data_IF_161524315905
#
_entry.id   IF_161524315905
#
_cell.length_a   1.000
_cell.length_b   1.000
_cell.length_c   1.000
_cell.angle_alpha   90.00
_cell.angle_beta   90.00
_cell.angle_gamma   90.00
#
_symmetry.space_group_name_H-M   'P 1'
#
loop_
_entity.id
_entity.type
_entity.pdbx_description
1 polymer ?
#
# COMPACT_ATOMS: atom_id res chain seq x y z
N UNK A 1 -65.31 97.50 -63.74
CA UNK A 1 -66.42 96.24 -63.63
C UNK A 1 -65.23 94.88 -64.07
N UNK A 2 -65.27 94.21 -63.25
CA UNK A 2 -66.05 93.41 -62.03
C UNK A 2 -65.14 92.23 -61.30
N UNK A 3 -64.77 92.16 -60.45
CA UNK A 3 -64.02 91.34 -59.49
C UNK A 3 -65.28 90.16 -58.33
N UNK A 4 -65.18 88.65 -59.05
CA UNK A 4 -65.66 87.77 -58.39
C UNK A 4 -65.19 86.61 -59.15
N UNK A 5 -64.02 85.74 -58.23
CA UNK A 5 -63.95 84.26 -58.54
C UNK A 5 -62.59 84.15 -57.94
N UNK A 6 -62.50 83.94 -56.76
CA UNK A 6 -61.06 83.26 -55.94
C UNK A 6 -61.18 82.56 -54.79
N UNK A 7 -62.82 82.66 -54.04
CA UNK A 7 -62.50 82.00 -52.71
C UNK A 7 -63.61 80.39 -52.76
N UNK A 8 -63.70 79.87 -53.84
CA UNK A 8 -63.48 78.65 -53.60
C UNK A 8 -62.38 76.83 -53.74
N UNK A 9 -61.37 77.76 -54.18
CA UNK A 9 -60.40 76.96 -54.64
C UNK A 9 -59.46 77.10 -53.20
N UNK A 10 -59.69 77.72 -52.30
CA UNK A 10 -58.68 77.49 -50.77
C UNK A 10 -59.32 76.42 -49.74
N UNK A 11 -60.66 76.40 -49.58
CA UNK A 11 -61.28 75.34 -48.80
C UNK A 11 -61.58 74.40 -49.27
N UNK A 12 -60.89 73.92 -50.68
CA UNK A 12 -60.79 72.18 -51.06
C UNK A 12 -59.64 72.08 -50.83
N UNK A 13 -58.42 72.93 -50.60
CA UNK A 13 -57.06 72.92 -50.63
C UNK A 13 -57.08 72.51 -48.98
N UNK A 14 -57.84 73.39 -48.65
CA UNK A 14 -57.36 73.08 -46.77
C UNK A 14 -58.02 71.89 -46.17
N UNK A 15 -59.27 71.17 -46.82
CA UNK A 15 -59.93 70.35 -46.48
C UNK A 15 -58.87 68.50 -46.89
N UNK A 16 -58.66 68.81 -47.97
CA UNK A 16 -57.56 68.38 -48.42
C UNK A 16 -56.16 68.12 -47.67
N UNK A 17 -55.91 69.09 -47.07
CA UNK A 17 -54.57 68.98 -46.38
C UNK A 17 -54.85 68.20 -45.26
N UNK A 18 -56.14 68.76 -44.24
CA UNK A 18 -56.48 68.11 -42.65
C UNK A 18 -56.80 66.61 -43.10
N UNK A 19 -57.17 66.15 -44.39
CA UNK A 19 -57.55 64.76 -44.65
C UNK A 19 -56.02 63.99 -44.85
N UNK A 20 -55.15 64.44 -45.86
CA UNK A 20 -53.33 64.02 -45.60
C UNK A 20 -53.16 64.27 -44.19
N UNK A 21 -53.59 64.87 -43.38
CA UNK A 21 -52.64 64.99 -42.53
C UNK A 21 -53.49 64.25 -41.16
N UNK A 22 -54.93 63.69 -41.27
CA UNK A 22 -55.39 62.61 -40.67
C UNK A 22 -55.00 61.16 -41.26
N UNK A 23 -54.44 61.11 -42.11
CA UNK A 23 -54.45 59.96 -42.61
C UNK A 23 -52.65 59.42 -42.26
N UNK A 24 -52.01 60.69 -42.53
CA UNK A 24 -50.58 60.72 -41.81
C UNK A 24 -51.04 60.65 -40.44
N UNK A 25 -51.45 60.82 -39.76
CA UNK A 25 -51.75 60.83 -37.93
C UNK A 25 -51.98 59.28 -37.68
N UNK A 26 -52.94 58.64 -38.38
CA UNK A 26 -53.72 57.10 -38.18
C UNK A 26 -52.26 56.61 -38.43
N UNK A 27 -51.61 56.83 -39.82
CA UNK A 27 -50.60 55.83 -40.07
C UNK A 27 -49.56 55.88 -39.11
N UNK A 28 -49.06 56.85 -38.60
CA UNK A 28 -48.45 56.47 -37.48
C UNK A 28 -48.86 56.40 -35.96
N UNK A 29 -50.05 56.73 -35.72
CA UNK A 29 -50.45 55.62 -34.51
C UNK A 29 -50.75 54.28 -34.77
N UNK A 30 -50.62 53.89 -36.17
CA UNK A 30 -50.74 52.64 -36.77
C UNK A 30 -48.76 51.70 -36.36
N UNK A 31 -48.11 52.88 -36.92
CA UNK A 31 -46.49 52.50 -36.75
C UNK A 31 -46.21 52.12 -35.49
N UNK A 32 -47.38 53.18 -34.11
CA UNK A 32 -46.49 53.37 -32.88
C UNK A 32 -47.14 52.15 -32.04
N UNK A 33 -48.76 51.87 -32.55
CA UNK A 33 -49.42 50.46 -31.97
C UNK A 33 -48.85 49.48 -32.31
N UNK A 34 -47.98 48.81 -33.41
CA UNK A 34 -47.40 47.63 -33.94
C UNK A 34 -46.01 48.03 -33.34
N UNK A 35 -45.49 48.79 -33.07
CA UNK A 35 -44.30 49.13 -32.61
C UNK A 35 -44.27 48.59 -30.60
N UNK A 36 -45.71 48.79 -30.59
CA UNK A 36 -45.44 49.10 -28.93
C UNK A 36 -46.63 47.53 -28.78
N UNK A 37 -46.88 46.64 -29.63
CA UNK A 37 -47.60 45.61 -29.66
C UNK A 37 -46.49 44.48 -30.30
N UNK A 38 -45.64 44.81 -30.75
CA UNK A 38 -44.32 43.87 -30.61
C UNK A 38 -43.86 42.58 -29.95
N UNK A 39 -44.54 41.95 -29.27
CA UNK A 39 -44.15 40.90 -28.05
C UNK A 39 -42.43 40.88 -28.50
N UNK A 40 -41.93 41.09 -27.12
CA UNK A 40 -40.43 40.81 -26.95
C UNK A 40 -40.12 39.44 -27.47
N UNK A 41 -39.23 39.06 -28.25
CA UNK A 41 -39.61 37.76 -28.34
C UNK A 41 -38.39 37.80 -27.80
N UNK A 42 -38.81 37.06 -26.18
CA UNK A 42 -37.46 36.30 -25.54
C UNK A 42 -35.92 35.70 -26.16
N UNK A 43 -35.63 36.78 -26.55
CA UNK A 43 -34.09 36.53 -26.85
C UNK A 43 -33.74 35.13 -25.96
N UNK A 44 -33.97 33.86 -26.83
CA UNK A 44 -33.19 33.09 -26.30
C UNK A 44 -31.86 32.78 -25.53
N UNK A 45 -31.47 32.87 -24.31
CA UNK A 45 -30.71 32.95 -23.99
C UNK A 45 -29.02 32.26 -24.70
N UNK A 46 -28.10 32.85 -24.87
CA UNK A 46 -27.43 32.11 -25.69
C UNK A 46 -26.94 30.46 -24.89
N UNK A 47 -27.80 29.67 -25.35
CA UNK A 47 -27.15 28.28 -24.59
C UNK A 47 -25.58 27.72 -24.99
N UNK A 48 -24.98 27.17 -23.97
CA UNK A 48 -24.13 27.13 -23.88
C UNK A 48 -24.20 25.21 -24.40
N UNK A 49 -22.80 25.06 -24.97
CA UNK A 49 -23.14 23.15 -25.26
C UNK A 49 -21.77 22.68 -24.14
N UNK A 50 -22.29 21.65 -22.93
CA UNK A 50 -21.61 21.19 -21.85
C UNK A 50 -21.54 19.28 -22.03
N UNK A 51 -20.39 19.02 -21.43
CA UNK A 51 -20.52 17.61 -21.52
C UNK A 51 -21.06 17.43 -20.23
N UNK A 52 -22.18 16.81 -19.88
CA UNK A 52 -22.67 16.23 -18.36
C UNK A 52 -22.45 14.39 -18.17
N UNK A 53 -22.24 14.67 -16.90
CA UNK A 53 -22.36 13.06 -16.16
C UNK A 53 -23.16 12.96 -15.07
N UNK A 54 -23.54 11.60 -14.60
CA UNK A 54 -24.60 11.67 -13.61
C UNK A 54 -23.69 11.54 -12.01
N UNK A 55 -23.72 11.51 -10.89
CA UNK A 55 -23.96 11.13 -9.98
C UNK A 55 -23.78 9.81 -9.64
N UNK A 56 -22.62 9.10 -9.64
CA UNK A 56 -23.00 7.61 -9.00
C UNK A 56 -22.68 7.64 -7.41
N UNK A 57 -23.87 7.01 -7.16
CA UNK A 57 -23.70 6.31 -5.86
C UNK A 57 -23.15 4.70 -5.81
N UNK A 58 -21.86 4.88 -5.26
CA UNK A 58 -20.78 3.45 -4.75
C UNK A 58 -20.23 3.66 -3.71
N UNK A 59 -19.38 2.39 -3.48
CA UNK A 59 -18.48 2.47 -2.48
C UNK A 59 -17.09 3.27 -3.05
N UNK A 60 -16.48 3.82 -2.59
CA UNK A 60 -15.54 4.96 -2.77
C UNK A 60 -14.02 4.70 -2.17
N UNK A 61 -12.78 3.82 -2.20
CA UNK A 61 -11.72 3.81 -1.78
C UNK A 61 -11.16 4.61 -2.34
N UNK A 62 -10.22 4.84 -1.35
CA UNK A 62 -9.39 6.22 -0.76
C UNK A 62 -7.82 5.33 -1.05
N UNK A 63 -7.23 5.11 -2.26
CA UNK A 63 -6.07 4.52 -2.28
C UNK A 63 -4.90 5.28 -2.05
N UNK A 64 -3.94 5.12 -1.20
CA UNK A 64 -2.53 5.82 -1.13
C UNK A 64 -1.80 4.67 -1.84
N UNK A 65 -0.74 5.96 -2.60
CA UNK A 65 0.19 5.09 -3.33
C UNK A 65 1.60 5.21 -2.99
N UNK A 66 2.66 4.22 -2.73
CA UNK A 66 3.44 4.31 -2.09
C UNK A 66 4.22 3.31 -2.78
N UNK A 67 5.57 3.40 -2.94
CA UNK A 67 7.10 2.19 -3.35
C UNK A 67 7.24 1.29 -2.09
N UNK A 68 7.55 0.33 -2.23
CA UNK A 68 8.24 -0.81 -0.80
C UNK A 68 8.88 -1.62 -1.42
N UNK A 69 9.70 -2.34 -0.68
CA UNK A 69 10.75 -3.15 -0.90
C UNK A 69 10.12 -4.80 -0.01
N UNK A 70 10.35 -5.72 -1.47
CA UNK A 70 10.02 -6.94 -0.63
C UNK A 70 11.36 -7.70 0.09
N UNK A 71 10.53 -8.21 1.49
CA UNK A 71 11.73 -8.92 2.48
C UNK A 71 11.34 -10.00 2.75
N UNK A 72 11.70 -10.93 2.95
CA UNK A 72 11.54 -12.10 3.55
C UNK A 72 11.05 -12.31 4.72
N UNK A 73 10.46 -13.27 4.76
CA UNK A 73 9.46 -13.25 6.65
C UNK A 73 10.45 -13.24 7.51
N UNK A 74 11.44 -14.19 7.31
CA UNK A 74 12.56 -14.47 8.39
C UNK A 74 13.81 -14.71 7.01
N UNK A 75 14.75 -14.13 7.21
CA UNK A 75 16.53 -14.44 7.18
C UNK A 75 17.00 -15.07 8.50
N UNK A 76 17.99 -16.05 7.77
CA UNK A 76 18.81 -16.34 8.80
C UNK A 76 20.75 -16.89 8.01
N UNK A 77 21.25 -16.21 8.77
CA UNK A 77 22.74 -16.56 8.52
C UNK A 77 22.84 -17.79 9.39
N UNK A 78 23.38 -18.27 8.20
CA UNK A 78 24.15 -19.68 9.04
C UNK A 78 25.15 -19.76 9.64
N UNK A 79 25.84 -19.89 10.50
CA UNK A 79 27.52 -19.90 11.31
C UNK A 79 27.47 -21.06 11.70
N UNK A 80 29.00 -21.51 12.02
CA UNK A 80 29.52 -22.40 12.15
C UNK A 80 29.57 -22.03 14.19
N UNK A 81 29.17 -22.81 14.67
CA UNK A 81 29.53 -22.36 16.49
C UNK A 81 30.94 -22.68 17.29
N UNK A 82 31.31 -23.71 16.37
CA UNK A 82 33.10 -24.15 16.59
C UNK A 82 34.02 -23.85 15.53
N UNK A 83 35.37 -23.97 15.56
CA UNK A 83 36.07 -23.63 14.65
C UNK A 83 36.34 -25.25 14.07
N UNK A 84 36.35 -25.56 13.50
CA UNK A 84 36.85 -26.92 12.64
C UNK A 84 36.47 -26.61 10.74
N UNK A 85 37.20 -28.26 10.00
CA UNK A 85 37.46 -28.01 8.66
C UNK A 85 35.80 -28.90 8.39
N UNK A 86 35.16 -28.14 7.39
CA UNK A 86 33.86 -28.57 6.33
C UNK A 86 34.10 -29.91 5.95
N UNK A 87 33.68 -30.63 6.45
CA UNK A 87 33.85 -32.31 5.81
C UNK A 87 32.84 -32.71 4.96
N UNK A 88 31.54 -32.50 4.66
CA UNK A 88 30.35 -32.54 3.57
C UNK A 88 29.61 -31.00 4.04
N UNK A 89 28.92 -30.92 2.67
CA UNK A 89 27.79 -29.66 2.43
C UNK A 89 26.76 -30.93 2.02
N UNK A 90 25.49 -30.85 2.70
CA UNK A 90 24.57 -31.78 2.04
C UNK A 90 23.65 -31.22 0.95
N UNK A 91 23.51 -29.76 0.92
CA UNK A 91 22.70 -28.86 0.23
C UNK A 91 23.06 -28.65 -0.92
N UNK A 92 22.20 -27.83 -1.53
CA UNK A 92 22.56 -27.55 -2.53
C UNK A 92 22.04 -25.65 -3.18
N UNK A 93 23.09 -24.96 -3.70
CA UNK A 93 22.48 -23.72 -3.64
C UNK A 93 20.80 -23.12 -4.68
N UNK A 94 20.13 -22.48 -3.55
CA UNK A 94 18.98 -22.42 -4.07
C UNK A 94 18.01 -23.65 -3.92
N UNK A 95 18.66 -24.58 -3.05
CA UNK A 95 17.59 -26.03 -2.42
C UNK A 95 16.63 -25.08 -1.22
N UNK A 96 15.28 -25.78 -1.24
CA UNK A 96 14.13 -25.48 -0.17
C UNK A 96 14.53 -26.29 0.83
N UNK A 97 15.12 -26.21 2.14
CA UNK A 97 15.30 -27.04 3.15
C UNK A 97 13.75 -26.68 3.93
N UNK A 98 14.00 -27.61 5.29
CA UNK A 98 13.01 -27.79 6.38
C UNK A 98 13.91 -27.54 7.78
N UNK A 99 13.03 -26.70 8.43
CA UNK A 99 13.86 -26.98 9.70
C UNK A 99 14.02 -28.24 10.50
N UNK A 100 15.30 -28.27 10.88
CA UNK A 100 15.92 -29.42 11.31
C UNK A 100 16.57 -30.12 10.25
N UNK A 101 16.69 -29.94 9.07
CA UNK A 101 18.13 -30.47 7.89
C UNK A 101 18.76 -30.07 8.31
N UNK A 102 19.90 -30.88 8.13
CA UNK A 102 21.19 -31.27 7.96
C UNK A 102 21.83 -30.44 6.60
N UNK A 103 22.01 -29.72 7.20
CA UNK A 103 23.09 -28.68 5.53
C UNK A 103 24.73 -28.60 5.66
N UNK A 104 25.40 -28.90 6.33
CA UNK A 104 27.23 -28.84 6.87
C UNK A 104 27.52 -30.20 7.57
N UNK A 105 28.40 -30.73 7.47
CA UNK A 105 29.05 -31.91 8.84
C UNK A 105 30.63 -31.26 8.52
N UNK A 106 31.09 -31.17 9.86
CA UNK A 106 32.18 -30.35 10.16
C UNK A 106 32.76 -31.68 10.46
N UNK A 107 34.63 -31.76 10.35
CA UNK A 107 35.20 -32.98 10.87
C UNK A 107 35.15 -33.02 12.40
N UNK A 108 33.83 -34.01 12.80
CA UNK A 108 33.85 -34.23 14.44
C UNK A 108 35.14 -35.35 14.96
N UNK A 109 35.91 -35.87 14.27
CA UNK A 109 36.63 -36.58 14.66
C UNK A 109 36.82 -36.53 16.15
N UNK A 110 38.11 -35.32 16.42
CA UNK A 110 38.51 -34.81 17.62
C UNK A 110 37.32 -34.64 18.74
N UNK A 111 36.56 -34.14 18.56
CA UNK A 111 35.01 -34.09 19.72
C UNK A 111 34.12 -35.69 19.45
N UNK A 112 34.51 -36.21 18.94
CA UNK A 112 33.36 -37.68 18.90
C UNK A 112 34.83 -38.13 20.02
N UNK A 113 36.20 -38.12 19.62
CA UNK A 113 36.96 -38.75 20.84
C UNK A 113 36.82 -38.47 22.11
N UNK A 114 36.74 -36.88 21.98
CA UNK A 114 36.60 -36.08 23.72
C UNK A 114 35.39 -36.76 24.19
N UNK A 115 34.03 -36.38 23.59
CA UNK A 115 33.26 -36.85 24.22
C UNK A 115 33.02 -38.77 24.62
N UNK A 116 33.79 -39.44 23.81
CA UNK A 116 34.02 -41.14 23.98
C UNK A 116 34.86 -41.25 25.07
N UNK A 117 35.98 -40.53 25.65
CA UNK A 117 36.78 -40.19 26.61
C UNK A 117 35.54 -39.63 27.92
N UNK A 118 35.29 -39.02 27.77
CA UNK A 118 34.20 -37.69 28.54
C UNK A 118 33.18 -38.95 29.42
N UNK A 119 32.73 -39.88 28.16
CA UNK A 119 31.55 -40.62 28.29
C UNK A 119 31.91 -41.78 29.13
N UNK A 120 33.41 -42.21 28.93
CA UNK A 120 33.77 -43.60 29.24
C UNK A 120 34.33 -43.22 31.28
N UNK A 121 34.70 -42.37 31.41
CA UNK A 121 35.36 -41.65 32.91
C UNK A 121 33.52 -41.17 33.74
N UNK A 122 32.55 -40.98 32.76
CA UNK A 122 30.89 -40.72 34.12
C UNK A 122 30.64 -42.01 34.12
N UNK A 123 30.72 -42.99 32.75
CA UNK A 123 30.09 -44.77 33.56
C UNK A 123 31.18 -44.93 34.23
N UNK A 124 31.78 -44.71 34.33
CA UNK A 124 32.88 -45.74 35.66
C UNK A 124 32.72 -44.72 36.89
N UNK A 125 32.54 -43.63 36.74
CA UNK A 125 32.50 -43.10 38.30
C UNK A 125 30.61 -43.35 38.64
N UNK A 126 29.89 -43.06 38.02
CA UNK A 126 28.69 -44.18 37.73
C UNK A 126 28.47 -45.47 38.30
N UNK A 127 29.52 -46.14 38.05
CA UNK A 127 29.65 -47.40 38.60
C UNK A 127 30.23 -47.77 39.92
N UNK A 128 31.02 -46.32 40.11
CA UNK A 128 31.76 -46.45 41.67
C UNK A 128 30.56 -46.46 42.46
N UNK A 129 29.49 -45.17 42.35
CA UNK A 129 28.71 -44.74 42.95
C UNK A 129 27.57 -45.57 43.50
N UNK A 130 27.19 -46.32 42.39
CA UNK A 130 26.44 -47.52 42.34
C UNK A 130 26.76 -48.62 43.60
N UNK A 131 28.34 -48.76 43.36
CA UNK A 131 28.83 -49.36 44.60
C UNK A 131 29.04 -49.00 45.53
N UNK A 132 29.30 -48.07 45.95
CA UNK A 132 29.29 -47.58 47.13
C UNK A 132 27.52 -47.34 47.72
N UNK A 133 26.48 -46.86 47.01
CA UNK A 133 25.32 -46.89 47.38
C UNK A 133 24.95 -48.58 47.71
N UNK A 134 25.02 -49.39 47.32
CA UNK A 134 25.21 -51.18 47.92
C UNK A 134 25.87 -51.80 48.88
N UNK A 135 27.31 -51.12 49.29
CA UNK A 135 27.97 -51.06 49.98
C UNK A 135 27.45 -50.64 51.50
N UNK A 136 26.92 -49.54 51.73
CA UNK A 136 26.39 -48.62 52.59
C UNK A 136 25.18 -49.35 52.91
N UNK A 137 24.30 -49.93 52.34
CA UNK A 137 22.84 -50.74 52.81
C UNK A 137 23.77 -51.85 53.40
N UNK A 138 24.61 -52.18 53.10
CA UNK A 138 25.30 -53.50 54.34
C UNK A 138 26.00 -52.65 55.16
N UNK A 139 26.61 -51.40 55.38
CA UNK A 139 26.95 -50.83 56.59
C UNK A 139 28.64 -50.86 56.06
N UNK A 140 29.20 -50.98 55.34
CA UNK A 140 30.34 -51.30 54.79
C UNK A 140 31.08 -49.83 54.78
N UNK A 141 30.05 -48.87 54.22
CA UNK A 141 30.66 -47.43 53.99
C UNK A 141 29.85 -46.19 54.87
N UNK A 142 30.57 -45.34 55.20
CA UNK A 142 29.61 -43.92 55.68
C UNK A 142 29.22 -43.29 54.29
N UNK A 143 27.98 -42.41 55.30
CA UNK A 143 27.10 -41.71 53.89
C UNK A 143 28.10 -40.69 53.44
N UNK A 144 29.09 -40.45 54.06
CA UNK A 144 29.86 -38.99 54.02
C UNK A 144 30.80 -39.71 52.48
N UNK A 145 30.54 -40.73 52.55
CA UNK A 145 31.77 -41.37 51.00
C UNK A 145 30.90 -41.66 50.09
N UNK A 146 29.23 -41.93 50.43
CA UNK A 146 28.44 -42.37 49.29
C UNK A 146 28.36 -41.06 48.60
N UNK A 147 28.03 -39.77 49.37
CA UNK A 147 27.58 -38.10 49.18
C UNK A 147 29.04 -37.89 47.96
N UNK A 148 30.03 -38.23 48.38
CA UNK A 148 31.59 -38.03 47.22
C UNK A 148 31.53 -38.52 46.40
N UNK A 149 31.09 -40.14 46.80
CA UNK A 149 30.68 -40.73 44.45
C UNK A 149 30.07 -40.39 44.40
N UNK A 150 28.76 -39.87 44.73
CA UNK A 150 27.93 -39.30 44.06
C UNK A 150 27.69 -38.08 43.43
N UNK A 151 28.70 -36.62 44.31
CA UNK A 151 29.08 -35.75 43.97
C UNK A 151 30.00 -35.94 42.39
N UNK A 152 31.59 -36.76 42.31
CA UNK A 152 32.00 -37.59 41.55
C UNK A 152 31.04 -37.87 40.47
N UNK A 153 30.43 -38.87 40.17
CA UNK A 153 29.44 -39.12 39.27
C UNK A 153 28.89 -37.92 38.66
N UNK A 154 28.25 -37.15 39.22
CA UNK A 154 27.54 -35.80 38.89
C UNK A 154 28.27 -34.84 38.36
N UNK A 155 29.28 -34.72 38.42
CA UNK A 155 30.20 -33.58 37.98
C UNK A 155 30.67 -35.08 36.52
N UNK A 156 31.59 -35.90 36.55
CA UNK A 156 31.79 -36.80 35.67
C UNK A 156 30.94 -36.49 34.35
N UNK A 157 29.33 -36.93 35.04
CA UNK A 157 28.14 -36.72 33.68
C UNK A 157 28.04 -35.03 33.31
N UNK A 158 28.45 -34.22 34.31
CA UNK A 158 27.77 -33.01 33.65
C UNK A 158 29.37 -32.74 32.45
N UNK A 159 30.47 -32.91 32.61
CA UNK A 159 31.81 -32.98 31.63
C UNK A 159 31.46 -33.87 30.13
N UNK A 160 30.53 -34.81 30.72
CA UNK A 160 30.23 -35.62 29.22
C UNK A 160 29.15 -35.38 28.42
N UNK A 161 28.08 -34.91 29.25
CA UNK A 161 27.03 -33.68 28.23
C UNK A 161 27.58 -32.58 27.80
N UNK A 162 28.64 -31.60 28.55
CA UNK A 162 29.28 -30.60 28.32
C UNK A 162 30.21 -30.61 26.72
N UNK A 163 30.80 -31.82 26.82
CA UNK A 163 31.64 -32.65 25.57
C UNK A 163 30.28 -33.24 24.05
N UNK A 164 29.51 -33.43 25.03
CA UNK A 164 28.07 -34.18 24.26
C UNK A 164 27.28 -33.03 23.17
N UNK A 165 27.40 -31.62 23.90
CA UNK A 165 27.12 -30.32 23.10
C UNK A 165 27.78 -30.13 22.27
N UNK A 166 29.20 -29.95 22.31
CA UNK A 166 30.33 -29.30 21.70
C UNK A 166 30.14 -30.46 20.19
N UNK A 167 29.91 -31.62 20.55
CA UNK A 167 30.35 -32.79 19.54
C UNK A 167 29.04 -31.91 18.65
N UNK A 168 27.61 -31.64 19.02
CA UNK A 168 26.78 -31.48 18.35
C UNK A 168 26.55 -30.38 17.19
N UNK A 169 27.34 -29.21 18.07
CA UNK A 169 27.73 -28.16 16.71
C UNK A 169 28.39 -28.45 15.58
N UNK A 170 29.23 -30.08 15.37
CA UNK A 170 29.73 -30.50 14.47
C UNK A 170 28.73 -30.50 12.82
N UNK A 171 27.40 -30.82 13.30
CA UNK A 171 26.02 -30.70 12.36
C UNK A 171 25.48 -29.89 12.24
N UNK A 172 25.50 -29.17 12.03
CA UNK A 172 24.63 -27.57 11.05
C UNK A 172 23.10 -27.86 10.44
N UNK A 173 22.37 -27.39 11.19
CA UNK A 173 21.09 -27.66 11.29
C UNK A 173 20.76 -26.28 10.59
N UNK A 174 19.38 -26.80 9.96
CA UNK A 174 18.58 -25.49 9.66
C UNK A 174 17.41 -25.06 10.44
N UNK A 175 17.80 -23.89 11.18
CA UNK A 175 16.56 -23.29 12.50
C UNK A 175 15.37 -23.26 11.61
N UNK A 176 15.04 -22.84 10.73
CA UNK A 176 13.89 -22.22 9.97
C UNK A 176 13.99 -23.12 8.58
N UNK A 177 12.55 -23.48 8.11
CA UNK A 177 12.25 -23.76 6.80
C UNK A 177 12.20 -22.83 5.56
N UNK A 178 13.03 -22.93 4.67
CA UNK A 178 13.19 -21.96 3.47
C UNK A 178 13.89 -22.04 2.36
N UNK A 179 14.36 -21.20 1.96
CA UNK A 179 15.48 -21.50 0.91
C UNK A 179 16.36 -21.50 0.91
N UNK A 180 17.65 -21.78 0.83
CA UNK A 180 19.20 -22.13 0.58
C UNK A 180 19.53 -20.93 -0.12
N UNK A 181 20.40 -19.91 0.11
CA UNK A 181 20.72 -19.00 -0.47
C UNK A 181 22.29 -19.71 -1.51
N UNK A 182 23.60 -18.83 -2.05
CA UNK A 182 24.75 -19.16 -2.38
C UNK A 182 25.49 -19.90 -1.03
N UNK A 183 25.79 -20.71 -1.39
CA UNK A 183 26.62 -21.52 -0.52
C UNK A 183 28.04 -21.19 -0.12
N UNK A 184 28.95 -20.27 0.34
CA UNK A 184 30.15 -19.49 0.13
C UNK A 184 31.21 -20.20 1.15
N UNK A 185 31.23 -21.53 0.78
CA UNK A 185 32.05 -22.38 2.02
C UNK A 185 32.52 -24.09 1.00
N UNK A 186 33.43 -24.65 0.66
CA UNK A 186 33.71 -26.09 0.18
C UNK A 186 34.22 -26.73 0.59
N UNK A 187 34.01 -27.93 0.43
CA UNK A 187 34.45 -29.23 1.58
C UNK A 187 36.30 -29.20 2.07
N UNK A 188 36.48 -29.09 3.04
CA UNK A 188 37.89 -28.64 3.79
C UNK A 188 38.13 -27.29 4.18
N UNK A 189 37.22 -26.43 3.87
CA UNK A 189 37.51 -25.28 4.12
C UNK A 189 37.43 -25.25 5.99
N UNK A 190 38.29 -24.39 6.59
CA UNK A 190 38.29 -24.04 7.69
C UNK A 190 37.16 -22.93 8.16
N UNK A 191 36.16 -23.15 8.98
CA UNK A 191 35.43 -22.26 9.32
C UNK A 191 35.30 -22.09 11.26
N UNK A 192 34.63 -20.89 11.17
CA UNK A 192 35.33 -20.60 12.70
C UNK A 192 34.02 -19.75 13.09
N UNK A 193 33.69 -19.90 14.56
CA UNK A 193 32.95 -19.33 15.40
C UNK A 193 33.38 -17.77 15.11
N UNK A 194 34.08 -17.46 15.54
CA UNK A 194 35.18 -15.73 15.72
C UNK A 194 35.03 -14.90 14.41
N UNK A 195 33.93 -13.76 15.20
CA UNK A 195 33.95 -12.82 14.21
C UNK A 195 34.99 -12.11 13.88
N UNK A 196 36.81 -12.80 13.78
CA UNK A 196 37.71 -11.50 13.42
C UNK A 196 37.80 -11.23 11.67
N UNK A 197 37.19 -9.98 11.69
CA UNK A 197 37.38 -9.55 10.91
C UNK A 197 39.34 -8.64 10.84
N UNK A 198 39.87 -9.66 10.51
CA UNK A 198 41.68 -8.99 10.25
C UNK A 198 41.61 -7.92 9.68
N UNK A 199 41.10 -6.64 9.20
CA UNK A 199 41.04 -5.50 8.81
C UNK A 199 42.66 -5.26 8.23
N UNK A 200 43.06 -6.10 7.17
CA UNK A 200 44.37 -6.23 6.09
C UNK A 200 43.79 -5.04 5.33
N UNK A 201 44.49 -3.53 5.27
CA UNK A 201 43.91 -2.60 4.71
C UNK A 201 44.36 -2.44 3.06
N UNK A 202 43.12 -3.01 2.00
CA UNK A 202 42.83 -3.01 1.11
C UNK A 202 41.50 -2.83 0.78
N UNK A 203 41.14 -1.29 0.43
CA UNK A 203 40.10 -1.12 -0.56
C UNK A 203 38.84 -2.00 -0.90
N UNK A 204 38.02 -2.36 -0.70
CA UNK A 204 37.02 -2.92 -1.89
C UNK A 204 36.77 -4.71 -1.29
N UNK A 205 36.32 -4.91 -0.47
CA UNK A 205 35.28 -6.18 -0.73
C UNK A 205 34.66 -6.19 1.06
N UNK A 206 33.86 -5.47 0.49
CA UNK A 206 32.70 -6.34 1.65
C UNK A 206 32.15 -7.40 1.44
N UNK A 207 32.76 -8.24 2.23
CA UNK A 207 33.33 -9.72 2.11
C UNK A 207 32.10 -9.55 3.73
N UNK A 208 30.78 -9.80 3.63
CA UNK A 208 30.51 -10.22 5.15
C UNK A 208 30.88 -12.06 5.42
N UNK A 209 32.14 -11.87 5.84
CA UNK A 209 32.83 -12.70 6.92
C UNK A 209 31.69 -13.42 8.03
N UNK A 210 31.66 -14.77 7.45
CA UNK A 210 30.99 -15.38 8.68
C UNK A 210 29.84 -16.48 8.08
N UNK A 211 29.13 -16.10 7.14
CA UNK A 211 27.90 -16.93 6.77
C UNK A 211 28.07 -18.25 5.70
N UNK A 212 28.02 -19.01 6.29
CA UNK A 212 28.32 -20.14 5.52
C UNK A 212 27.10 -20.73 4.40
N UNK A 213 25.79 -20.42 4.31
CA UNK A 213 25.05 -19.92 3.72
C UNK A 213 23.57 -19.26 4.50
N UNK A 214 22.89 -18.14 3.65
CA UNK A 214 21.76 -17.46 4.64
C UNK A 214 20.75 -18.41 3.79
N UNK A 215 19.49 -18.47 4.69
CA UNK A 215 18.50 -19.18 4.84
C UNK A 215 16.99 -18.17 4.47
N UNK A 216 16.20 -17.99 3.97
CA UNK A 216 15.41 -16.71 3.47
C UNK A 216 13.80 -17.77 3.67
N UNK A 217 13.48 -17.30 4.51
CA UNK A 217 11.60 -17.85 3.92
C UNK A 217 10.73 -16.85 2.75
N UNK A 218 10.76 -17.91 2.07
CA UNK A 218 10.19 -16.94 0.87
C UNK A 218 8.69 -17.10 0.90
N UNK A 219 8.12 -18.16 1.48
CA UNK A 219 6.50 -17.76 1.46
C UNK A 219 6.13 -18.50 2.75
N UNK A 220 5.17 -17.40 3.80
CA UNK A 220 4.63 -16.05 2.98
C UNK A 220 6.01 -14.91 2.88
N UNK A 221 5.98 -14.37 2.23
CA UNK A 221 6.36 -12.85 1.75
C UNK A 221 6.11 -11.73 2.39
N UNK A 222 6.66 -11.08 2.86
CA UNK A 222 6.47 -9.36 3.14
C UNK A 222 6.91 -8.48 2.36
N UNK A 223 5.74 -7.40 2.39
CA UNK A 223 6.38 -6.32 1.90
C UNK A 223 6.54 -5.01 3.27
N UNK A 224 7.61 -4.76 2.73
CA UNK A 224 8.23 -3.32 3.88
C UNK A 224 7.74 -2.05 2.66
N UNK A 225 7.17 -1.05 3.15
CA UNK A 225 6.94 0.31 2.79
C UNK A 225 6.61 1.32 3.88
N UNK A 226 6.93 3.11 3.56
CA UNK A 226 6.29 3.73 4.61
C UNK A 226 4.99 4.48 4.07
N UNK A 227 4.32 4.64 5.55
CA UNK A 227 3.45 5.33 4.89
C UNK A 227 3.07 7.13 6.19
N UNK A 228 3.03 8.38 5.30
CA UNK A 228 3.03 9.32 5.95
C UNK A 228 2.21 9.13 7.40
N UNK A 229 3.05 10.17 8.57
CA UNK A 229 1.98 10.32 10.03
C UNK A 229 0.74 10.90 9.91
N UNK A 230 0.39 11.95 8.94
CA UNK A 230 -0.87 12.21 8.30
C UNK A 230 -1.80 11.62 8.05
N UNK A 231 -1.44 9.94 7.73
CA UNK A 231 -2.39 8.88 7.56
C UNK A 231 -2.45 8.04 8.06
N UNK A 232 -1.75 8.13 9.69
CA UNK A 232 -1.92 7.15 10.33
C UNK A 232 -2.87 6.84 11.37
N UNK A 233 -3.90 7.93 11.43
CA UNK A 233 -4.89 7.80 12.30
C UNK A 233 -5.71 6.72 11.25
N UNK A 234 -5.67 7.29 9.96
CA UNK A 234 -7.13 6.28 9.21
C UNK A 234 -6.56 4.82 8.92
N UNK A 235 -5.48 5.12 9.12
CA UNK A 235 -4.90 3.81 8.66
C UNK A 235 -5.06 2.30 9.90
N UNK A 236 -5.02 3.25 11.25
CA UNK A 236 -5.42 2.83 12.54
C UNK A 236 -6.86 2.00 12.66
N UNK A 237 -7.17 3.01 12.39
CA UNK A 237 -8.88 2.76 12.68
C UNK A 237 -9.04 1.70 11.42
N UNK A 238 -8.97 1.92 10.15
CA UNK A 238 -8.93 0.57 9.34
C UNK A 238 -8.43 -0.74 9.44
N UNK A 239 -7.08 -0.61 10.11
CA UNK A 239 -6.50 -2.04 10.72
C UNK A 239 -7.20 -2.65 12.15
N UNK A 240 -8.11 -1.77 12.49
CA UNK A 240 -8.94 -2.33 13.59
C UNK A 240 -10.15 -2.96 13.40
N UNK A 241 -10.22 -2.98 12.00
CA UNK A 241 -11.58 -3.65 11.78
C UNK A 241 -11.14 -5.49 11.13
N UNK A 242 -12.10 -5.63 11.35
CA UNK A 242 -12.26 -7.36 11.16
C UNK A 242 -11.51 -7.87 9.68
N UNK A 243 -11.92 -6.76 8.54
CA UNK A 243 -10.92 -7.19 7.40
C UNK A 243 -9.90 -7.17 7.16
N UNK A 244 -9.27 -6.16 8.06
CA UNK A 244 -7.90 -5.59 7.73
C UNK A 244 -7.84 -4.86 6.48
N UNK A 245 -6.60 -4.09 6.32
CA UNK A 245 -5.99 -2.97 5.27
C UNK A 245 -5.61 -4.34 4.08
N UNK A 246 -5.92 -4.20 3.20
CA UNK A 246 -5.60 -4.72 1.80
C UNK A 246 -4.65 -3.80 1.15
N UNK A 247 -3.83 -4.60 1.15
CA UNK A 247 -2.66 -4.28 0.35
C UNK A 247 -2.83 -4.58 -1.41
N UNK A 248 -2.35 -3.81 -2.23
CA UNK A 248 -2.31 -4.42 -3.70
C UNK A 248 -0.94 -4.32 -4.35
N UNK A 249 0.16 -5.00 -4.38
CA UNK A 249 1.25 -5.34 -5.07
C UNK A 249 1.59 -5.14 -6.67
N UNK A 250 1.55 -4.12 -7.36
CA UNK A 250 2.19 -4.24 -8.74
C UNK A 250 3.41 -4.73 -8.90
N UNK A 251 3.41 -5.69 -9.73
CA UNK A 251 5.02 -6.22 -10.37
C UNK A 251 5.19 -5.50 -11.78
N UNK A 252 6.49 -5.74 -11.92
CA UNK A 252 6.90 -5.30 -13.04
C UNK A 252 6.18 -5.84 -14.21
N UNK A 253 5.94 -6.98 -14.52
CA UNK A 253 5.07 -7.63 -15.39
C UNK A 253 3.56 -7.01 -15.49
N UNK A 254 3.32 -6.86 -14.79
CA UNK A 254 1.68 -5.99 -14.81
C UNK A 254 1.02 -7.09 -13.80
N UNK A 255 1.40 -7.84 -13.20
CA UNK A 255 0.71 -9.08 -12.38
C UNK A 255 0.44 -7.94 -11.10
N UNK A 256 -0.63 -8.42 -10.26
CA UNK A 256 -1.06 -7.89 -9.16
C UNK A 256 -1.65 -8.73 -8.00
N UNK A 257 -0.55 -8.63 -6.94
CA UNK A 257 -0.27 -9.56 -5.53
C UNK A 257 -1.12 -9.16 -4.93
N UNK A 258 -2.55 -9.14 -3.89
CA UNK A 258 -3.17 -9.00 -2.89
C UNK A 258 -2.82 -9.24 -1.85
N UNK A 259 -1.90 -8.71 -0.43
CA UNK A 259 -1.41 -8.97 0.55
C UNK A 259 -2.42 -8.19 1.76
N UNK A 260 -2.25 -8.87 3.16
CA UNK A 260 -3.06 -7.72 3.84
C UNK A 260 -1.91 -7.10 4.83
N UNK A 261 -2.12 -5.84 5.77
CA UNK A 261 -1.04 -5.20 6.46
C UNK A 261 -1.40 -6.18 7.97
N UNK A 262 -0.18 -6.46 8.32
CA UNK A 262 0.04 -7.03 9.79
C UNK A 262 0.62 -6.28 11.08
N UNK A 263 1.59 -5.26 10.23
CA UNK A 263 2.26 -4.64 11.22
C UNK A 263 2.14 -3.44 10.63
N UNK A 264 2.23 -2.69 11.92
CA UNK A 264 2.25 -0.83 11.31
C UNK A 264 3.35 -0.57 12.72
N UNK A 265 4.49 -0.48 12.56
CA UNK A 265 6.08 -0.30 13.40
C UNK A 265 5.18 1.15 14.63
N UNK A 266 5.61 1.02 15.91
CA UNK A 266 4.98 1.62 16.75
C UNK A 266 5.96 3.06 17.04
N UNK A 267 7.00 3.24 16.46
CA UNK A 267 7.56 4.36 16.17
C UNK A 267 7.47 4.95 14.83
N UNK A 268 7.57 6.24 14.85
CA UNK A 268 7.70 7.45 13.36
C UNK A 268 9.02 7.88 13.39
N UNK A 269 9.36 7.65 12.19
CA UNK A 269 10.52 7.48 11.82
C UNK A 269 11.03 9.35 11.91
N UNK A 270 11.42 9.96 12.66
CA UNK A 270 11.61 11.10 12.82
C UNK A 270 12.39 12.35 11.49
N UNK A 271 13.36 11.64 10.77
CA UNK A 271 13.95 11.91 9.66
C UNK A 271 13.11 12.09 8.09
N UNK A 272 11.81 11.44 7.98
CA UNK A 272 10.69 11.41 7.04
C UNK A 272 9.56 11.32 7.87
N UNK A 273 9.26 11.90 8.70
CA UNK A 273 7.57 12.03 9.12
C UNK A 273 6.94 10.67 8.90
N UNK A 274 7.38 9.62 8.60
CA UNK A 274 6.77 8.28 8.14
C UNK A 274 6.68 7.15 9.47
N UNK A 275 5.87 6.42 9.03
CA UNK A 275 5.87 4.79 9.71
C UNK A 275 6.36 3.61 9.19
N UNK A 276 7.00 2.83 9.37
CA UNK A 276 7.22 1.07 8.54
C UNK A 276 5.94 0.70 8.75
N UNK A 277 5.59 -0.10 7.49
CA UNK A 277 4.38 -0.90 7.44
C UNK A 277 4.63 -2.08 7.04
N UNK A 278 4.67 -3.10 7.58
CA UNK A 278 4.90 -4.36 6.83
C UNK A 278 3.51 -4.90 6.86
N UNK A 279 2.95 -5.57 5.04
CA UNK A 279 1.89 -6.53 4.78
C UNK A 279 2.48 -7.66 4.43
N UNK A 280 1.63 -8.72 4.26
CA UNK A 280 2.12 -9.87 4.22
C UNK A 280 1.27 -10.53 2.85
N UNK A 281 1.92 -11.42 2.03
CA UNK A 281 1.67 -11.88 0.65
C UNK A 281 1.79 -13.17 0.69
N UNK A 282 1.27 -13.74 0.00
CA UNK A 282 1.32 -15.21 -0.46
C UNK A 282 2.05 -15.09 -1.88
N UNK A 283 3.19 -16.17 -1.89
CA UNK A 283 4.70 -16.53 -2.80
C UNK A 283 4.71 -18.01 -2.77
N UNK A 284 3.82 -18.29 -3.00
CA UNK A 284 3.82 -19.59 -3.37
C UNK A 284 4.49 -20.10 -5.01
N UNK A 285 4.37 -19.06 -5.66
CA UNK A 285 5.02 -19.16 -6.91
C UNK A 285 6.64 -18.71 -7.26
N UNK A 286 6.71 -17.98 -5.86
CA UNK A 286 7.98 -17.51 -5.74
C UNK A 286 8.73 -16.61 -6.95
N UNK A 287 7.10 -15.49 -6.91
CA UNK A 287 7.83 -14.62 -7.82
C UNK A 287 8.42 -13.58 -7.50
N UNK A 288 7.98 -13.74 -6.07
CA UNK A 288 8.70 -11.94 -5.63
C UNK A 288 10.10 -12.68 -4.86
N UNK A 289 10.72 -12.24 -4.97
CA UNK A 289 12.58 -12.28 -4.58
C UNK A 289 12.18 -11.14 -3.18
N UNK A 290 13.00 -11.52 -2.69
CA UNK A 290 13.58 -10.32 -1.30
C UNK A 290 14.90 -9.30 -1.68
N UNK A 291 14.10 -7.55 -1.55
CA UNK A 291 15.11 -6.99 -2.16
C UNK A 291 14.79 -6.30 -3.42
N UNK A 292 13.67 -6.92 -3.89
CA UNK A 292 12.93 -6.31 -5.44
C UNK A 292 12.24 -4.57 -4.79
N UNK A 293 12.24 -3.82 -5.87
CA UNK A 293 11.43 -2.73 -5.23
C UNK A 293 9.93 -2.93 -5.88
N UNK A 294 9.03 -2.64 -5.52
CA UNK A 294 7.63 -2.64 -5.95
C UNK A 294 6.55 -1.05 -5.67
N UNK A 295 5.74 -1.55 -6.65
CA UNK A 295 4.95 -0.41 -6.24
C UNK A 295 3.60 -0.72 -5.76
N UNK A 296 3.07 -0.08 -4.77
CA UNK A 296 2.03 -0.77 -3.88
C UNK A 296 0.89 0.38 -3.45
N UNK A 297 -0.23 -0.22 -3.82
CA UNK A 297 -1.41 0.62 -3.61
C UNK A 297 -1.93 0.07 -2.15
N UNK A 298 -1.81 1.04 -1.37
CA UNK A 298 -2.60 0.62 0.19
C UNK A 298 -4.24 1.19 -0.15
N UNK A 299 -5.05 0.36 0.34
CA UNK A 299 -6.42 1.06 0.69
C UNK A 299 -6.78 1.86 2.47
N UNK A 300 -6.22 3.10 2.25
CA UNK A 300 -6.39 3.86 3.49
C UNK A 300 -7.92 4.09 3.92
N UNK A 301 -8.71 3.97 3.01
CA UNK A 301 -9.97 4.31 3.68
C UNK A 301 -11.29 3.98 2.68
N UNK A 302 -12.31 3.58 3.30
CA UNK A 302 -13.32 2.62 2.62
C UNK A 302 -14.51 4.02 2.79
N UNK A 303 -14.97 4.10 1.98
CA UNK A 303 -16.32 5.76 1.95
C UNK A 303 -17.20 4.38 1.53
N UNK A 304 -17.92 4.04 2.24
CA UNK A 304 -19.65 3.24 1.76
C UNK A 304 -20.45 4.47 1.21
N UNK A 305 -20.91 4.09 0.29
CA UNK A 305 -22.40 4.83 0.14
C UNK A 305 -22.06 6.19 -1.07
N UNK A 306 -20.84 6.49 -1.08
CA UNK A 306 -20.34 7.75 -1.07
C UNK A 306 -20.80 8.54 -2.91
N UNK A 307 -21.16 9.71 -2.95
CA UNK A 307 -21.21 10.38 -4.19
C UNK A 307 -20.01 10.85 -4.33
N UNK A 308 -20.23 9.90 -5.99
CA UNK A 308 -18.51 9.92 -6.94
C UNK A 308 -18.98 10.42 -7.81
N UNK A 309 -18.06 11.54 -8.65
CA UNK A 309 -18.34 12.40 -9.80
C UNK A 309 -16.96 12.35 -10.18
N UNK A 310 -16.57 12.60 -11.23
CA UNK A 310 -15.21 12.98 -11.98
C UNK A 310 -15.05 14.37 -11.50
N UNK A 311 -13.43 14.69 -11.18
CA UNK A 311 -12.99 15.25 -10.44
C UNK A 311 -12.85 16.51 -11.60
N UNK A 312 -13.06 16.73 -12.53
CA UNK A 312 -12.98 17.96 -13.79
C UNK A 312 -14.28 18.34 -13.47
N UNK A 313 -15.62 18.04 -12.85
CA UNK A 313 -16.97 18.53 -12.67
C UNK A 313 -16.23 19.24 -11.43
N UNK A 314 -15.21 19.73 -10.56
CA UNK A 314 -15.42 20.29 -9.28
C UNK A 314 -14.72 21.95 -9.79
N UNK A 315 -15.45 22.95 -9.12
CA UNK A 315 -15.23 23.99 -9.00
C UNK A 315 -14.53 25.16 -8.10
N UNK A 316 -13.25 25.12 -7.96
CA UNK A 316 -12.87 25.41 -6.29
C UNK A 316 -12.66 26.88 -6.60
N UNK A 317 -13.47 27.67 -5.61
CA UNK A 317 -13.61 29.29 -5.57
C UNK A 317 -12.94 29.32 -4.43
N UNK A 318 -13.12 30.68 -3.96
CA UNK A 318 -13.05 31.42 -2.47
C UNK A 318 -13.97 31.53 -1.81
N UNK A 319 -14.93 31.39 -2.36
CA UNK A 319 -16.63 30.70 -1.74
C UNK A 319 -16.69 29.25 -1.17
N UNK A 320 -15.70 28.57 -1.19
CA UNK A 320 -15.40 26.54 -1.74
C UNK A 320 -15.92 26.01 -2.74
N UNK A 321 -15.94 24.42 -2.26
CA UNK A 321 -15.68 23.84 -3.46
C UNK A 321 -17.50 23.79 -4.37
N UNK A 322 -17.45 23.93 -5.13
CA UNK A 322 -19.15 23.91 -5.82
C UNK A 322 -18.74 23.19 -7.41
N UNK A 323 -19.95 22.47 -7.42
CA UNK A 323 -20.36 21.70 -8.77
C UNK A 323 -22.00 22.69 -9.89
N UNK A 324 -21.35 22.44 -10.67
CA UNK A 324 -22.93 22.64 -11.73
C UNK A 324 -23.66 21.43 -11.58
N UNK A 325 -24.53 22.04 -11.41
CA UNK A 325 -25.94 20.96 -11.61
C UNK A 325 -27.22 21.50 -12.35
N UNK A 326 -27.39 20.29 -13.69
CA UNK A 326 -28.12 20.46 -14.82
C UNK A 326 -29.88 20.18 -14.10
N UNK A 327 -30.96 21.24 -14.51
CA UNK A 327 -32.03 20.47 -13.92
C UNK A 327 -32.57 19.89 -15.43
N UNK A 328 -34.08 19.55 -14.84
CA UNK A 328 -34.97 18.18 -16.03
C UNK A 328 -35.27 19.67 -17.27
N UNK A 329 -35.13 21.33 -17.00
CA UNK A 329 -35.26 22.16 -17.87
C UNK A 329 -34.02 22.48 -18.60
N UNK A 330 -33.14 21.91 -18.21
CA UNK A 330 -31.88 22.27 -18.97
C UNK A 330 -31.47 23.13 -18.38
N UNK A 331 -31.27 23.84 -17.68
CA UNK A 331 -30.98 25.09 -16.44
C UNK A 331 -29.64 24.67 -15.39
N UNK A 332 -28.68 25.42 -15.78
CA UNK A 332 -27.66 25.31 -14.69
C UNK A 332 -27.96 25.95 -13.24
N UNK A 333 -27.86 25.60 -11.94
CA UNK A 333 -27.70 25.51 -10.86
C UNK A 333 -26.45 25.17 -10.21
N UNK A 334 -25.67 26.11 -9.16
CA UNK A 334 -24.91 26.04 -8.70
C UNK A 334 -24.98 25.40 -7.29
N UNK A 335 -24.47 23.96 -7.11
CA UNK A 335 -24.49 23.57 -5.63
C UNK A 335 -22.86 23.49 -4.88
N UNK A 336 -22.69 23.86 -3.62
CA UNK A 336 -21.37 24.00 -2.64
C UNK A 336 -21.36 22.57 -2.58
N UNK A 337 -20.83 21.39 -2.54
CA UNK A 337 -19.73 20.64 -1.76
C UNK A 337 -18.96 20.55 -1.32
N UNK A 338 -18.95 19.45 -0.25
CA UNK A 338 -18.04 19.24 0.26
C UNK A 338 -16.83 17.64 -0.39
N UNK A 339 -15.72 17.76 -0.35
CA UNK A 339 -14.91 17.16 -0.92
C UNK A 339 -14.67 16.33 0.10
N UNK A 340 -14.73 14.80 0.03
CA UNK A 340 -14.96 13.71 1.01
C UNK A 340 -13.49 12.99 1.21
N UNK A 341 -13.15 12.69 -0.44
CA UNK A 341 -11.45 12.31 -1.07
C UNK A 341 -11.71 12.46 -2.49
N UNK A 342 -10.32 12.64 -2.61
CA UNK A 342 -10.11 12.75 -4.76
C UNK A 342 -8.94 11.63 -4.51
N UNK A 343 -8.93 10.80 -5.90
CA UNK A 343 -8.69 9.78 -5.90
C UNK A 343 -8.48 9.14 -7.55
N UNK A 344 -7.53 9.32 -8.24
CA UNK A 344 -7.60 8.84 -9.75
C UNK A 344 -8.64 9.83 -10.54
N UNK A 345 -8.45 10.80 -10.68
CA UNK A 345 -9.63 11.82 -11.87
C UNK A 345 -10.99 11.50 -10.96
N UNK A 346 -11.34 10.80 -10.00
CA UNK A 346 -12.94 10.75 -9.13
C UNK A 346 -12.66 11.50 -8.12
N UNK A 347 -14.02 11.91 -7.31
CA UNK A 347 -13.64 12.67 -5.91
C UNK A 347 -15.61 12.24 -5.37
N UNK A 348 -15.20 11.43 -4.12
CA UNK A 348 -16.08 11.30 -3.04
C UNK A 348 -16.42 12.40 -2.37
N UNK A 349 -17.97 12.76 -2.98
CA UNK A 349 -18.46 14.62 -2.26
C UNK A 349 -19.74 14.15 -1.63
N UNK A 350 -20.09 15.17 -0.53
CA UNK A 350 -21.27 15.32 0.12
C UNK A 350 -22.12 16.31 -0.57
N UNK A 351 -23.47 16.48 -0.73
CA UNK A 351 -24.44 17.96 -1.36
C UNK A 351 -25.25 17.57 -2.04
N UNK A 352 -24.93 16.82 -4.06
CA UNK A 352 -26.17 16.44 -4.60
C UNK A 352 -26.78 15.33 -4.12
N UNK A 353 -27.84 14.77 -5.35
CA UNK A 353 -28.34 13.91 -4.98
C UNK A 353 -27.88 12.67 -6.00
N UNK A 354 -27.88 11.60 -5.96
CA UNK A 354 -27.65 10.26 -6.65
C UNK A 354 -28.26 10.74 -7.81
N UNK A 355 -27.73 10.29 -9.15
CA UNK A 355 -28.84 10.78 -10.33
C UNK A 355 -28.40 11.77 -10.66
N UNK A 356 -28.22 13.02 -10.10
CA UNK A 356 -28.30 14.43 -10.21
C UNK A 356 -27.17 14.35 -11.32
N UNK A 357 -27.45 15.65 -12.56
CA UNK A 357 -26.90 15.81 -13.95
C UNK A 357 -26.01 16.93 -13.64
N UNK A 358 -24.42 16.73 -13.35
CA UNK A 358 -23.24 17.76 -13.52
C UNK A 358 -23.02 17.94 -14.53
N UNK A 359 -22.34 19.20 -14.50
CA UNK A 359 -21.14 19.70 -15.36
C UNK A 359 -19.69 19.18 -15.67
N UNK A 360 -18.80 18.32 -16.67
CA UNK A 360 -17.65 18.74 -16.63
C UNK A 360 -16.90 18.74 -17.40
N UNK A 361 -17.57 19.30 -18.29
CA UNK A 361 -17.03 20.32 -19.46
C UNK A 361 -17.46 21.51 -19.97
N UNK A 362 -17.35 22.41 -20.01
CA UNK A 362 -17.95 23.52 -20.85
C UNK A 362 -18.44 24.58 -20.38
N UNK A 363 -17.68 24.43 -18.83
CA UNK A 363 -17.95 25.37 -17.26
C UNK A 363 -17.47 26.89 -17.34
N UNK A 364 -16.46 27.37 -18.44
CA UNK A 364 -15.83 28.40 -17.95
C UNK A 364 -16.67 29.64 -18.42
N UNK A 365 -17.85 29.92 -18.75
CA UNK A 365 -18.90 30.66 -19.21
C UNK A 365 -20.11 30.69 -18.77
N UNK A 366 -20.51 29.14 -17.86
CA UNK A 366 -21.27 29.21 -17.38
C UNK A 366 -22.06 30.60 -16.04
N UNK A 367 -23.25 30.79 -16.03
CA UNK A 367 -23.70 31.18 -14.87
C UNK A 367 -25.17 31.02 -14.56
N UNK A 368 -25.27 31.04 -12.93
CA UNK A 368 -26.80 30.23 -12.54
C UNK A 368 -28.03 30.59 -13.34
N UNK A 369 -28.93 30.25 -13.62
CA UNK A 369 -30.08 30.42 -14.74
C UNK A 369 -29.98 29.72 -16.11
N UNK A 370 -28.83 29.66 -16.99
CA UNK A 370 -28.39 29.57 -18.43
C UNK A 370 -29.03 28.08 -18.38
N UNK A 371 -28.76 28.10 -19.90
CA UNK A 371 -29.78 26.87 -20.13
C UNK A 371 -28.39 26.87 -21.38
N UNK A 372 -28.32 25.41 -21.24
CA UNK A 372 -27.32 24.40 -21.83
C UNK A 372 -27.97 23.28 -22.39
N UNK A 373 -27.12 22.69 -23.54
CA UNK A 373 -27.43 21.81 -24.44
C UNK A 373 -26.43 20.95 -24.29
N UNK A 374 -26.44 19.51 -24.02
CA UNK A 374 -25.67 18.41 -23.91
C UNK A 374 -25.19 18.03 -24.93
N UNK A 375 -23.73 18.11 -24.90
CA UNK A 375 -22.95 17.61 -26.05
C UNK A 375 -23.23 15.95 -25.52
N UNK A 376 -23.16 15.13 -26.85
CA UNK A 376 -22.61 13.68 -26.57
C UNK A 376 -21.26 13.14 -26.45
N UNK A 377 -21.13 12.95 -24.94
CA UNK A 377 -19.95 12.76 -24.72
C UNK A 377 -19.14 11.67 -25.62
N UNK A 378 -17.87 11.75 -26.08
CA UNK A 378 -16.89 11.01 -26.64
C UNK A 378 -16.78 9.66 -25.67
N UNK A 379 -17.12 8.73 -26.66
CA UNK A 379 -16.80 7.03 -25.58
C UNK A 379 -15.56 7.36 -25.35
N UNK A 380 -15.22 6.64 -24.12
CA UNK A 380 -14.52 6.49 -23.67
C UNK A 380 -13.51 5.51 -24.61
N UNK A 381 -12.23 5.72 -24.92
CA UNK A 381 -11.52 4.44 -25.57
C UNK A 381 -11.35 3.63 -24.18
N UNK A 382 -11.49 2.81 -24.38
CA UNK A 382 -11.21 1.60 -23.12
C UNK A 382 -9.59 1.36 -23.30
#
# INVERSE_FOLDING_TARGET
>A
MSATGNKKNNIVKKSLLTLLALIILSFIGFKIYTSFFQTKETAKSPSQTVVTSKVDQKDFSVLFETSGNIVANNIVDIRPQVTNLVSEILIKDGQDVKAGDILFTLDDRSDKANYAKAKAIADDAQRQYARAQELLKQNFVSQAAVDTTRANAESAQASADAAKVVLSFDTIRSPITGRAGVINVFPGSLVSSSNVVTTSTSATATTSVGAMVTISQLNPINVLFTVPEANLSNLMTEKSKPEGIAVTVNLANGDKKIGKVYVVDNQVDTAIGAVRVKARLDNSDFALIPGQFVEINLQSKLIKDALVIPSQAIISNTQGDQIYIVDAENKVSIQKIKILAQVRGFAAITGPNAGDRIVVEGKSNLRPGMSVVEAKAPEASK
#
